data_IF_054504726881
#
_entry.id   IF_054504726881
#
_cell.length_a   1.000
_cell.length_b   1.000
_cell.length_c   1.000
_cell.angle_alpha   90.00
_cell.angle_beta   90.00
_cell.angle_gamma   90.00
#
_symmetry.space_group_name_H-M   'P 1'
#
loop_
_entity.id
_entity.type
_entity.pdbx_description
1 polymer ?
#
# COMPACT_ATOMS: atom_id res chain seq x y z
N UNK A 1 -23.46 -14.43 -20.89
CA UNK A 1 -22.45 -13.64 -20.49
C UNK A 1 -21.88 -13.69 -18.82
N UNK A 2 -20.78 -14.14 -18.65
CA UNK A 2 -20.31 -13.77 -17.13
C UNK A 2 -20.04 -12.28 -17.12
N UNK A 3 -20.69 -11.99 -16.17
CA UNK A 3 -21.09 -10.17 -15.79
C UNK A 3 -19.99 -10.51 -14.44
N UNK A 4 -19.68 -8.87 -14.80
CA UNK A 4 -19.12 -8.91 -13.47
C UNK A 4 -19.42 -7.10 -12.71
N UNK A 5 -19.44 -7.15 -11.46
CA UNK A 5 -19.48 -5.69 -11.26
C UNK A 5 -18.62 -5.35 -9.77
N UNK A 6 -18.05 -3.83 -9.82
CA UNK A 6 -17.36 -3.43 -8.84
C UNK A 6 -18.54 -2.44 -7.92
N UNK A 7 -17.99 -3.09 -6.91
CA UNK A 7 -18.41 -2.39 -5.51
C UNK A 7 -17.59 -2.36 -4.51
N UNK A 8 -17.62 -0.47 -4.82
CA UNK A 8 -16.39 0.68 -3.59
C UNK A 8 -16.61 0.67 -2.34
N UNK A 9 -16.54 0.82 -1.40
CA UNK A 9 -16.52 1.02 -0.23
C UNK A 9 -16.05 2.51 -0.19
N UNK A 10 -16.41 2.96 0.85
CA UNK A 10 -16.25 4.63 1.34
C UNK A 10 -14.47 5.23 0.95
N UNK A 11 -13.53 4.26 1.03
CA UNK A 11 -11.91 4.73 1.37
C UNK A 11 -11.61 4.55 -0.74
N UNK A 12 -12.44 4.01 -1.14
CA UNK A 12 -12.07 3.24 -2.59
C UNK A 12 -12.72 4.31 -4.12
N UNK A 13 -14.04 5.53 -3.78
CA UNK A 13 -14.75 5.78 -4.97
C UNK A 13 -13.89 6.67 -5.97
N UNK A 14 -12.61 6.80 -5.75
CA UNK A 14 -12.32 7.63 -6.85
C UNK A 14 -11.42 6.67 -7.38
N UNK A 15 -10.88 5.36 -6.60
CA UNK A 15 -10.00 4.46 -7.54
C UNK A 15 -10.90 3.20 -8.09
N UNK A 16 -12.39 3.45 -7.76
CA UNK A 16 -13.10 2.39 -8.07
C UNK A 16 -13.79 3.19 -10.20
N UNK A 17 -13.61 4.16 -10.48
CA UNK A 17 -14.15 4.92 -11.42
C UNK A 17 -12.54 4.59 -12.43
N UNK A 18 -11.66 4.55 -12.06
CA UNK A 18 -10.38 4.30 -12.55
C UNK A 18 -10.31 2.48 -12.87
N UNK A 19 -11.05 1.93 -11.90
CA UNK A 19 -10.85 0.06 -12.26
C UNK A 19 -12.09 0.02 -13.10
N UNK A 20 -13.00 1.19 -13.19
CA UNK A 20 -13.92 0.85 -14.43
C UNK A 20 -13.60 1.18 -15.51
N UNK A 21 -12.71 2.27 -15.54
CA UNK A 21 -12.64 3.08 -17.38
C UNK A 21 -11.47 1.73 -17.51
N UNK A 22 -10.39 1.41 -16.81
CA UNK A 22 -9.85 0.30 -17.28
C UNK A 22 -10.04 -1.40 -17.96
N UNK A 23 -11.06 -1.41 -16.95
CA UNK A 23 -11.92 -2.65 -16.69
C UNK A 23 -12.92 -3.07 -17.91
N UNK A 24 -13.83 -2.05 -17.99
CA UNK A 24 -15.14 -1.77 -18.62
C UNK A 24 -16.67 -2.23 -17.91
N UNK A 25 -15.91 -2.85 -16.36
CA UNK A 25 -17.39 -3.25 -15.88
C UNK A 25 -17.82 -2.18 -14.92
N UNK A 26 -19.33 -2.40 -15.04
CA UNK A 26 -19.85 -1.19 -13.91
C UNK A 26 -19.71 -1.53 -12.88
N UNK A 27 -20.07 -0.12 -12.26
CA UNK A 27 -19.48 0.07 -10.62
C UNK A 27 -20.64 0.16 -10.16
N UNK A 28 -21.51 -0.57 -8.91
CA UNK A 28 -22.46 -0.20 -8.38
C UNK A 28 -22.42 0.52 -7.15
N UNK A 29 -22.46 1.54 -6.53
CA UNK A 29 -22.11 1.88 -5.27
C UNK A 29 -23.12 1.93 -4.11
N UNK A 30 -22.85 1.11 -2.99
CA UNK A 30 -23.21 0.94 -2.09
C UNK A 30 -24.21 1.96 -0.96
N UNK A 31 -24.99 2.55 -0.52
CA UNK A 31 -25.45 2.88 0.89
C UNK A 31 -24.67 2.26 1.94
N UNK A 32 -23.78 3.44 1.76
CA UNK A 32 -22.84 3.46 3.44
C UNK A 32 -23.43 4.28 4.65
N UNK A 33 -23.91 4.39 5.37
CA UNK A 33 -24.26 5.69 6.33
C UNK A 33 -23.66 4.77 7.81
N UNK A 34 -23.84 5.66 9.13
CA UNK A 34 -23.73 5.39 10.62
C UNK A 34 -25.36 5.75 11.27
N UNK A 35 -25.69 4.89 12.42
CA UNK A 35 -26.27 4.87 13.29
C UNK A 35 -25.55 5.93 14.01
N UNK A 36 -26.22 6.37 15.43
CA UNK A 36 -26.25 7.81 16.23
C UNK A 36 -25.34 6.98 16.95
N UNK A 37 -24.96 5.82 17.25
CA UNK A 37 -23.60 5.64 18.53
C UNK A 37 -22.44 5.29 17.41
N UNK A 38 -22.44 5.26 16.37
CA UNK A 38 -21.49 4.99 14.85
C UNK A 38 -21.12 3.71 14.40
N UNK A 39 -22.24 2.99 14.63
CA UNK A 39 -21.86 0.89 13.95
C UNK A 39 -22.17 1.56 12.73
N UNK A 40 -21.82 1.08 11.93
CA UNK A 40 -21.96 0.94 10.52
C UNK A 40 -22.97 0.52 9.59
N UNK A 41 -23.79 1.24 8.63
CA UNK A 41 -25.00 0.49 8.41
C UNK A 41 -24.65 0.14 6.53
N UNK A 42 -24.62 -0.69 6.00
CA UNK A 42 -24.64 -0.87 4.37
C UNK A 42 -25.45 -1.68 4.13
N UNK A 43 -26.07 -1.10 3.30
CA UNK A 43 -27.05 -1.40 2.21
C UNK A 43 -26.90 -1.40 0.80
N UNK A 44 -27.03 -2.64 0.57
CA UNK A 44 -26.96 -3.10 -1.53
C UNK A 44 -28.03 -2.32 -2.17
N UNK A 45 -28.39 -1.81 -2.95
CA UNK A 45 -29.39 -1.25 -4.05
C UNK A 45 -30.13 -2.94 -4.52
N UNK A 46 -31.26 -2.60 -4.42
CA UNK A 46 -31.77 -4.32 -4.92
C UNK A 46 -31.82 -4.26 -6.31
N UNK A 47 -32.29 -3.52 -7.53
CA UNK A 47 -32.15 -3.09 -8.76
C UNK A 47 -30.79 -3.65 -9.39
N UNK A 48 -29.48 -3.70 -8.79
CA UNK A 48 -28.54 -4.17 -9.08
C UNK A 48 -27.99 -5.66 -7.89
N UNK A 49 -28.71 -5.98 -7.06
CA UNK A 49 -28.70 -6.97 -6.46
C UNK A 49 -29.50 -8.33 -7.51
N UNK A 50 -30.97 -7.78 -8.52
CA UNK A 50 -31.30 -8.55 -9.09
C UNK A 50 -30.44 -9.07 -10.36
N UNK A 51 -29.76 -8.08 -10.86
CA UNK A 51 -28.71 -8.67 -12.01
C UNK A 51 -27.60 -9.77 -11.60
N UNK A 52 -27.94 -10.71 -12.74
CA UNK A 52 -27.08 -12.12 -12.86
C UNK A 52 -25.56 -11.55 -12.29
N UNK A 53 -24.64 -11.15 -11.79
CA UNK A 53 -23.18 -10.80 -11.23
C UNK A 53 -22.74 -12.09 -10.90
N UNK A 54 -22.45 -13.10 -11.84
CA UNK A 54 -21.50 -14.04 -10.74
C UNK A 54 -19.94 -13.86 -10.53
N UNK A 55 -19.35 -12.60 -10.74
CA UNK A 55 -17.92 -11.96 -10.34
C UNK A 55 -18.44 -10.98 -9.15
N UNK A 56 -18.37 -10.54 -8.05
CA UNK A 56 -18.75 -9.14 -7.52
C UNK A 56 -16.86 -8.82 -7.30
N UNK A 57 -16.36 -7.53 -7.67
CA UNK A 57 -15.41 -6.99 -7.06
C UNK A 57 -15.54 -6.11 -5.92
N UNK A 58 -15.39 -6.41 -4.43
CA UNK A 58 -15.37 -5.43 -3.48
C UNK A 58 -14.04 -4.80 -3.65
N UNK A 59 -13.74 -3.25 -3.88
CA UNK A 59 -12.92 -2.44 -3.64
C UNK A 59 -13.03 -2.04 -2.75
N UNK A 60 -11.88 -1.96 -1.77
CA UNK A 60 -11.63 -1.01 -0.52
C UNK A 60 -10.19 -1.11 0.34
N UNK A 61 -9.78 0.24 0.04
CA UNK A 61 -8.47 0.27 1.39
C UNK A 61 -8.77 0.47 2.63
N UNK A 62 -8.20 -0.55 3.71
CA UNK A 62 -8.22 -0.77 4.67
C UNK A 62 -7.72 0.26 5.49
N UNK A 63 -7.71 1.98 5.52
CA UNK A 63 -7.02 2.71 5.80
C UNK A 63 -8.04 3.15 7.36
N UNK A 64 -7.07 4.74 7.36
CA UNK A 64 -8.07 5.18 8.73
C UNK A 64 -9.44 5.84 8.06
N UNK A 65 -10.56 5.56 9.15
CA UNK A 65 -10.41 4.43 10.35
C UNK A 65 -10.11 3.19 9.63
N UNK A 66 -9.07 2.75 10.99
CA UNK A 66 -8.64 1.46 10.28
C UNK A 66 -9.90 0.36 10.58
N UNK A 67 -10.31 0.32 11.53
CA UNK A 67 -11.46 -0.82 12.20
C UNK A 67 -12.51 -0.06 11.22
N UNK A 68 -13.01 0.67 11.09
CA UNK A 68 -14.47 1.15 10.28
C UNK A 68 -14.00 0.56 8.44
N UNK A 69 -13.36 0.79 8.46
CA UNK A 69 -12.69 0.35 7.00
C UNK A 69 -12.73 -0.99 6.38
N UNK A 70 -11.85 -2.03 7.16
CA UNK A 70 -12.41 -3.43 7.97
C UNK A 70 -14.36 -3.98 7.62
N UNK A 71 -14.66 -3.14 9.18
CA UNK A 71 -16.08 -3.87 9.34
C UNK A 71 -16.65 -3.27 7.96
N UNK A 72 -16.68 -2.28 7.66
CA UNK A 72 -17.42 -1.83 6.34
C UNK A 72 -16.90 -3.02 5.47
N UNK A 73 -15.69 -3.59 4.72
CA UNK A 73 -15.40 -4.28 4.08
C UNK A 73 -16.38 -5.50 4.10
N UNK A 74 -16.37 -6.02 5.35
CA UNK A 74 -16.54 -7.50 5.74
C UNK A 74 -18.32 -7.10 5.69
N UNK A 75 -19.09 -6.29 5.79
CA UNK A 75 -20.56 -6.10 6.12
C UNK A 75 -20.68 -5.95 4.28
N UNK A 76 -19.87 -5.18 3.39
CA UNK A 76 -19.86 -5.61 2.18
C UNK A 76 -19.94 -6.89 1.74
N UNK A 77 -19.08 -7.52 2.19
CA UNK A 77 -18.97 -9.19 1.41
C UNK A 77 -20.07 -9.96 2.00
N UNK A 78 -21.07 -9.69 3.82
CA UNK A 78 -22.37 -10.30 3.86
C UNK A 78 -23.22 -10.14 3.03
N UNK A 79 -22.95 -8.65 2.74
CA UNK A 79 -24.80 -7.84 2.41
C UNK A 79 -24.43 -8.85 0.29
N UNK A 80 -23.40 -8.50 -0.04
CA UNK A 80 -23.57 -9.03 -1.39
C UNK A 80 -23.30 -10.84 -1.42
N UNK A 81 -23.15 -11.26 -0.43
CA UNK A 81 -23.02 -12.97 -0.59
C UNK A 81 -24.79 -12.86 -0.66
N UNK A 82 -25.51 -12.56 0.58
CA UNK A 82 -27.20 -12.85 0.91
C UNK A 82 -27.74 -12.33 -0.53
N UNK A 83 -27.22 -10.92 -0.83
CA UNK A 83 -28.16 -10.70 -1.92
C UNK A 83 -27.91 -10.54 -3.38
N UNK A 84 -26.75 -10.80 -3.93
CA UNK A 84 -26.36 -11.42 -5.21
C UNK A 84 -26.25 -12.78 -5.44
N UNK A 85 -25.85 -13.45 -4.63
CA UNK A 85 -25.39 -14.86 -4.42
C UNK A 85 -24.22 -15.10 -5.66
N UNK A 86 -23.31 -14.50 -5.62
CA UNK A 86 -22.35 -14.44 -6.97
C UNK A 86 -21.09 -15.66 -6.78
N UNK A 87 -20.90 -16.12 -7.71
CA UNK A 87 -19.95 -17.43 -7.62
C UNK A 87 -18.99 -17.27 -7.06
N UNK A 88 -18.56 -15.99 -7.56
CA UNK A 88 -16.72 -15.68 -6.68
C UNK A 88 -17.01 -13.84 -6.44
N UNK A 89 -16.72 -13.87 -5.00
CA UNK A 89 -16.48 -12.53 -4.52
C UNK A 89 -14.44 -12.01 -4.47
N UNK A 90 -14.29 -11.41 -4.77
CA UNK A 90 -12.88 -10.64 -4.60
C UNK A 90 -12.63 -9.13 -4.17
N UNK A 91 -11.87 -9.40 -2.72
CA UNK A 91 -11.48 -7.86 -2.33
C UNK A 91 -10.56 -7.75 -3.08
N UNK A 92 -10.46 -6.68 -3.73
CA UNK A 92 -9.37 -5.85 -3.98
C UNK A 92 -9.30 -4.81 -3.04
N UNK A 93 -7.79 -4.81 -2.08
CA UNK A 93 -7.71 -3.96 -0.99
C UNK A 93 -6.64 -3.53 -1.06
N UNK A 94 -6.31 -2.61 -1.93
CA UNK A 94 -5.18 -2.09 -2.24
C UNK A 94 -4.34 -1.25 -0.99
N UNK A 95 -4.68 -1.00 -0.04
CA UNK A 95 -3.76 -0.83 1.33
C UNK A 95 -4.28 -2.18 2.85
N UNK A 96 -3.21 -2.91 3.21
CA UNK A 96 -4.16 -3.88 4.35
C UNK A 96 -3.39 -3.15 5.93
N UNK A 97 -4.76 -2.78 6.84
CA UNK A 97 -4.62 -1.85 7.71
C UNK A 97 -3.89 -3.43 8.33
N UNK A 98 -3.21 -3.10 9.61
CA UNK A 98 -2.50 -4.04 10.94
C UNK A 98 -1.48 -4.93 10.19
N UNK A 99 -1.42 -4.76 8.99
CA UNK A 99 -0.11 -5.42 8.07
C UNK A 99 1.58 -5.40 8.87
N UNK A 100 1.63 -3.90 9.67
CA UNK A 100 2.93 -4.18 10.23
C UNK A 100 2.52 -4.64 11.55
N UNK A 101 1.86 -5.08 12.18
CA UNK A 101 2.09 -6.31 13.36
C UNK A 101 1.87 -7.80 12.67
N UNK A 102 2.70 -8.14 12.12
CA UNK A 102 3.08 -9.49 10.93
C UNK A 102 4.04 -10.42 11.99
N UNK A 103 4.64 -10.22 13.29
CA UNK A 103 5.08 -10.94 14.51
C UNK A 103 5.01 -10.94 15.79
N UNK A 104 4.78 -11.68 16.26
CA UNK A 104 4.86 -11.89 17.94
C UNK A 104 6.27 -11.35 18.65
N UNK A 105 6.44 -10.20 18.93
CA UNK A 105 6.85 -9.35 19.94
C UNK A 105 6.72 -9.40 21.15
N UNK A 106 7.84 -9.87 21.85
CA UNK A 106 7.76 -9.91 23.62
C UNK A 106 8.64 -8.45 24.05
N UNK A 107 8.24 -7.86 24.87
CA UNK A 107 8.95 -7.11 25.91
C UNK A 107 8.45 -6.70 27.52
N UNK A 108 9.29 -6.18 28.42
CA UNK A 108 9.05 -5.93 29.56
C UNK A 108 8.13 -4.40 29.33
N UNK A 109 7.22 -4.05 30.04
CA UNK A 109 5.83 -2.98 29.44
C UNK A 109 6.01 -2.25 31.07
N UNK A 110 6.89 -1.63 32.00
CA UNK A 110 6.25 -1.01 33.42
C UNK A 110 5.92 -2.24 34.10
N UNK A 111 4.46 -1.47 34.95
CA UNK A 111 3.95 -2.64 35.63
C UNK A 111 3.17 -3.75 35.56
N UNK A 112 3.18 -4.17 34.05
CA UNK A 112 2.41 -4.90 33.26
C UNK A 112 3.11 -6.12 33.23
N UNK A 113 4.64 -6.48 33.30
CA UNK A 113 5.85 -6.58 33.68
C UNK A 113 6.10 -7.19 31.53
N UNK A 114 6.53 -9.16 31.98
CA UNK A 114 6.22 -9.23 30.10
C UNK A 114 5.29 -9.59 29.94
N UNK A 115 5.40 -8.55 28.58
CA UNK A 115 4.35 -8.79 27.27
C UNK A 115 4.27 -8.84 26.33
N UNK A 116 3.31 -10.02 25.79
CA UNK A 116 3.24 -9.94 24.16
C UNK A 116 2.22 -9.66 23.28
N UNK A 117 2.66 -8.95 22.35
CA UNK A 117 1.87 -8.57 20.99
C UNK A 117 0.97 -9.62 20.48
N UNK A 118 -0.51 -8.83 20.19
CA UNK A 118 -1.01 -9.54 19.20
C UNK A 118 -0.54 -9.89 17.91
N UNK A 119 -1.05 -10.93 17.16
CA UNK A 119 -0.72 -11.31 15.53
C UNK A 119 -2.00 -10.79 14.89
N UNK A 120 -1.85 -9.40 14.79
CA UNK A 120 -3.41 -8.60 14.01
C UNK A 120 -3.14 -9.00 12.65
N UNK A 121 -2.06 -8.59 11.91
CA UNK A 121 -2.34 -8.86 10.56
C UNK A 121 -3.07 -10.54 10.39
N UNK A 122 -2.68 -11.50 11.17
CA UNK A 122 -3.24 -13.00 11.14
C UNK A 122 -4.68 -12.77 11.58
N UNK A 123 -4.98 -12.21 12.60
CA UNK A 123 -6.44 -11.72 13.01
C UNK A 123 -7.76 -11.18 11.82
N UNK A 124 -6.64 -10.07 11.08
CA UNK A 124 -7.40 -9.33 9.91
C UNK A 124 -7.26 -10.42 9.07
N UNK A 125 -6.65 -11.19 8.37
CA UNK A 125 -6.73 -12.57 7.23
C UNK A 125 -7.59 -13.26 7.45
N UNK A 126 -8.08 -13.81 9.18
CA UNK A 126 -8.98 -14.84 9.44
C UNK A 126 -10.64 -14.16 9.24
N UNK A 127 -10.64 -12.60 9.49
CA UNK A 127 -11.64 -12.17 9.60
C UNK A 127 -12.37 -12.11 7.89
N UNK A 128 -11.22 -11.60 6.81
CA UNK A 128 -11.53 -11.26 5.74
C UNK A 128 -11.77 -12.70 4.93
N UNK A 129 -10.78 -13.92 5.79
CA UNK A 129 -11.89 -15.33 5.04
C UNK A 129 -12.84 -15.66 5.55
N UNK A 130 -13.40 -15.37 6.67
CA UNK A 130 -14.70 -15.95 7.46
C UNK A 130 -15.63 -14.75 6.85
N UNK A 131 -15.89 -14.00 6.19
CA UNK A 131 -16.23 -13.06 5.60
C UNK A 131 -16.84 -13.65 4.12
N UNK A 132 -16.89 -13.98 4.18
CA UNK A 132 -16.86 -14.95 2.67
C UNK A 132 -16.27 -14.39 1.08
N UNK A 133 -15.10 -14.09 1.44
CA UNK A 133 -14.31 -13.13 0.32
C UNK A 133 -13.27 -14.56 0.03
N UNK A 134 -13.35 -15.15 -1.36
CA UNK A 134 -12.97 -16.10 -2.08
C UNK A 134 -11.31 -15.96 -2.82
N UNK A 135 -11.21 -14.67 -2.84
CA UNK A 135 -9.95 -14.29 -3.31
C UNK A 135 -9.31 -12.54 -2.79
N UNK A 136 -8.51 -12.67 -2.80
CA UNK A 136 -8.02 -11.14 -2.28
C UNK A 136 -6.64 -10.47 -3.05
N UNK A 137 -7.03 -9.36 -3.66
CA UNK A 137 -5.78 -8.94 -4.20
C UNK A 137 -5.29 -7.54 -3.24
N UNK A 138 -3.96 -7.26 -3.53
CA UNK A 138 -3.70 -6.04 -2.65
C UNK A 138 -2.73 -5.34 -3.12
N UNK A 139 -1.74 -4.84 -2.52
CA UNK A 139 -0.34 -4.11 -3.22
C UNK A 139 0.41 -3.87 -1.85
N UNK A 140 1.65 -4.39 -2.14
CA UNK A 140 2.55 -4.49 -1.55
C UNK A 140 2.62 -4.48 -0.06
N UNK A 141 2.28 -5.81 0.71
CA UNK A 141 2.30 -6.12 2.08
C UNK A 141 3.22 -6.08 2.44
N UNK A 142 3.51 -5.24 3.81
CA UNK A 142 4.37 -4.70 4.51
C UNK A 142 5.98 -5.71 4.75
N UNK A 143 5.23 -7.47 4.72
CA UNK A 143 5.98 -8.27 5.01
C UNK A 143 5.70 -9.43 3.82
N UNK A 144 6.49 -9.98 2.93
CA UNK A 144 6.09 -11.32 2.27
C UNK A 144 5.55 -12.21 2.75
N UNK A 145 5.76 -12.13 3.91
CA UNK A 145 5.89 -13.60 5.25
C UNK A 145 4.00 -13.63 5.49
N UNK A 146 3.66 -12.26 5.56
CA UNK A 146 2.24 -12.41 5.95
C UNK A 146 0.80 -12.78 4.78
N UNK A 147 1.48 -13.10 3.58
CA UNK A 147 0.87 -13.85 2.74
C UNK A 147 0.71 -15.14 2.99
N UNK A 148 1.12 -15.58 4.08
CA UNK A 148 0.89 -17.31 4.84
C UNK A 148 -0.05 -17.08 5.44
N UNK A 149 -1.00 -15.82 6.41
CA UNK A 149 -1.95 -16.03 7.28
C UNK A 149 -3.05 -16.32 6.21
N UNK A 150 -3.08 -16.05 4.91
CA UNK A 150 -4.31 -15.99 4.22
C UNK A 150 -4.22 -17.29 4.15
N UNK A 151 -5.87 -17.88 4.25
CA UNK A 151 -6.47 -19.19 3.78
C UNK A 151 -7.02 -19.40 2.16
N UNK A 152 -7.50 -18.32 2.27
CA UNK A 152 -7.93 -17.90 1.03
C UNK A 152 -6.88 -17.39 -0.63
N UNK A 153 -6.99 -17.76 -1.44
CA UNK A 153 -5.55 -17.20 -2.19
C UNK A 153 -5.52 -16.01 -2.31
N UNK A 154 -4.49 -15.74 -2.35
CA UNK A 154 -3.92 -13.92 -2.50
C UNK A 154 -3.02 -13.56 -3.62
N UNK A 155 -3.13 -12.49 -4.34
CA UNK A 155 -2.39 -11.72 -5.04
C UNK A 155 -1.55 -10.37 -4.37
N UNK A 156 -0.71 -10.68 -3.87
CA UNK A 156 0.05 -9.37 -3.56
C UNK A 156 0.60 -8.75 -4.66
N UNK A 157 0.33 -7.73 -5.20
CA UNK A 157 1.01 -6.40 -6.29
C UNK A 157 2.09 -6.11 -6.38
N UNK A 158 3.21 -5.91 -6.60
CA UNK A 158 4.60 -4.95 -6.73
C UNK A 158 4.13 -3.73 -7.20
N UNK A 159 4.60 -2.58 -7.09
CA UNK A 159 4.44 -1.34 -7.44
C UNK A 159 5.53 -0.86 -8.23
N UNK A 160 6.96 -1.72 -7.82
CA UNK A 160 8.07 -1.63 -8.66
C UNK A 160 7.91 -0.91 -10.03
N UNK A 161 7.11 -1.53 -10.55
CA UNK A 161 7.02 -1.58 -12.10
C UNK A 161 6.74 -0.44 -12.64
N UNK A 162 5.71 0.16 -11.74
CA UNK A 162 5.21 1.99 -11.82
C UNK A 162 6.21 2.71 -11.56
N UNK A 163 6.57 2.39 -10.38
CA UNK A 163 8.00 3.52 -10.06
C UNK A 163 9.24 3.26 -11.48
N UNK A 164 9.52 2.15 -11.99
CA UNK A 164 10.60 2.07 -12.75
C UNK A 164 9.92 2.51 -13.94
N UNK A 165 8.89 2.99 -14.67
CA UNK A 165 8.60 3.65 -15.63
C UNK A 165 8.60 4.99 -15.45
N UNK A 166 8.77 5.19 -14.36
CA UNK A 166 8.51 7.18 -13.97
C UNK A 166 10.00 7.39 -13.80
N UNK A 167 10.85 6.31 -12.94
CA UNK A 167 12.57 6.81 -12.66
C UNK A 167 12.98 6.41 -14.36
N UNK A 168 12.17 5.59 -15.47
CA UNK A 168 13.09 5.35 -16.41
C UNK A 168 13.22 6.10 -17.47
N UNK A 169 12.70 7.42 -17.25
CA UNK A 169 11.79 8.80 -18.08
C UNK A 169 13.02 9.76 -17.75
N UNK A 170 13.76 9.71 -16.53
CA UNK A 170 13.94 10.80 -15.99
C UNK A 170 15.84 11.07 -15.96
N UNK A 171 16.01 12.70 -16.31
CA UNK A 171 17.56 12.05 -16.44
C UNK A 171 18.55 11.81 -15.30
N UNK A 172 17.75 10.95 -14.06
CA UNK A 172 18.93 10.55 -12.77
C UNK A 172 19.43 9.13 -13.34
N UNK A 173 19.49 8.49 -14.22
CA UNK A 173 19.43 7.02 -14.47
C UNK A 173 20.99 7.19 -14.44
N UNK A 174 21.88 7.86 -15.00
CA UNK A 174 23.64 8.01 -15.18
C UNK A 174 23.93 7.72 -13.54
N UNK A 175 23.95 8.63 -13.13
CA UNK A 175 24.03 8.99 -11.55
C UNK A 175 23.21 8.44 -10.05
N UNK A 176 22.15 6.88 -10.73
CA UNK A 176 22.03 6.49 -9.65
C UNK A 176 21.92 5.92 -8.83
N UNK A 177 21.57 6.39 -7.29
CA UNK A 177 21.68 5.61 -6.01
C UNK A 177 20.02 5.03 -5.64
N UNK A 178 19.97 3.89 -5.16
CA UNK A 178 18.49 3.21 -4.91
C UNK A 178 18.73 2.98 -3.43
N UNK A 179 18.13 3.49 -2.54
CA UNK A 179 18.39 3.55 -0.76
C UNK A 179 17.59 3.07 -0.14
N UNK A 180 17.78 2.15 0.50
CA UNK A 180 17.22 1.42 1.79
C UNK A 180 17.16 2.50 2.86
N UNK A 181 15.94 2.84 3.17
CA UNK A 181 15.53 3.43 4.72
C UNK A 181 15.77 2.73 5.69
N UNK A 182 16.05 1.53 6.14
CA UNK A 182 16.41 0.94 7.13
C UNK A 182 17.47 -0.51 6.36
N UNK A 183 17.47 -1.20 6.96
CA UNK A 183 17.75 -2.64 6.61
C UNK A 183 16.96 -3.65 6.57
N UNK A 184 15.90 -3.29 6.63
CA UNK A 184 14.66 -3.87 6.23
C UNK A 184 13.58 -4.17 4.95
N UNK A 185 13.84 -2.90 4.82
CA UNK A 185 13.91 -2.30 3.22
C UNK A 185 15.05 -2.87 2.15
N UNK A 186 15.57 -3.49 2.58
CA UNK A 186 17.21 -3.85 2.12
C UNK A 186 16.37 -4.89 0.41
N UNK A 187 15.81 -5.99 0.88
CA UNK A 187 15.55 -6.74 0.09
C UNK A 187 14.58 -6.22 -1.14
N UNK A 188 13.97 -5.57 -0.87
CA UNK A 188 12.84 -4.62 -1.50
C UNK A 188 13.41 -3.64 -2.67
N UNK A 189 14.64 -3.13 -2.22
CA UNK A 189 15.65 -1.77 -3.11
C UNK A 189 16.50 -2.66 -3.88
N UNK A 190 17.08 -4.25 -3.39
CA UNK A 190 17.71 -4.95 -4.27
C UNK A 190 17.24 -5.62 -5.65
N UNK A 191 15.40 -6.00 -5.11
CA UNK A 191 14.64 -6.38 -6.36
C UNK A 191 14.00 -5.12 -7.14
N UNK A 192 13.99 -4.44 -6.80
CA UNK A 192 14.05 -2.87 -7.65
C UNK A 192 14.80 -2.73 -8.31
N UNK A 193 15.75 -2.67 -7.81
CA UNK A 193 17.69 -2.18 -8.66
C UNK A 193 17.49 -3.42 -9.82
N UNK A 194 17.44 -4.94 -9.39
CA UNK A 194 17.18 -5.82 -10.23
C UNK A 194 16.48 -5.81 -11.28
N UNK A 195 15.26 -5.13 -11.08
CA UNK A 195 13.91 -5.56 -12.34
C UNK A 195 14.08 -3.86 -13.27
N UNK A 196 14.92 -2.74 -12.44
CA UNK A 196 15.54 -1.54 -13.39
C UNK A 196 15.88 -1.85 -14.22
N UNK A 197 17.51 -2.88 -14.29
CA UNK A 197 18.55 -2.80 -14.66
C UNK A 197 17.91 -3.90 -16.00
N UNK A 198 17.54 -4.80 -15.48
CA UNK A 198 16.85 -5.59 -16.82
C UNK A 198 15.80 -5.01 -17.71
N UNK A 199 15.15 -4.04 -16.81
CA UNK A 199 13.78 -3.52 -18.13
C UNK A 199 14.32 -2.35 -18.50
N UNK A 200 15.65 -1.42 -18.20
CA UNK A 200 15.75 -0.50 -18.66
C UNK A 200 17.54 -0.35 -19.12
N UNK A 201 18.08 -1.52 -19.35
CA UNK A 201 19.09 -2.13 -19.49
C UNK A 201 20.46 -0.85 -18.71
N UNK A 202 20.25 -0.41 -17.63
CA UNK A 202 21.32 0.40 -16.60
C UNK A 202 22.08 -0.75 -15.62
N UNK A 203 23.15 -0.44 -15.87
CA UNK A 203 24.17 -1.23 -15.20
C UNK A 203 24.84 -0.54 -14.09
N UNK A 204 25.17 0.79 -13.91
CA UNK A 204 25.56 1.80 -13.27
C UNK A 204 24.95 1.74 -11.67
N UNK A 205 23.84 1.37 -11.46
CA UNK A 205 22.88 1.44 -10.22
C UNK A 205 23.50 1.54 -9.28
N UNK A 206 24.06 2.50 -7.79
CA UNK A 206 24.45 1.76 -7.08
C UNK A 206 23.27 1.57 -5.89
N UNK A 207 23.24 0.39 -4.40
CA UNK A 207 22.43 0.34 -3.57
C UNK A 207 23.02 0.96 -2.37
N UNK A 208 22.60 2.04 -1.85
CA UNK A 208 23.06 2.44 -0.49
C UNK A 208 21.60 1.97 0.87
N UNK A 209 22.32 2.27 2.21
CA UNK A 209 21.21 1.87 3.19
C UNK A 209 21.57 2.64 4.19
N UNK A 210 20.29 3.23 4.53
CA UNK A 210 20.36 4.09 6.05
C UNK A 210 20.62 2.89 7.30
N UNK A 211 21.32 2.78 7.92
CA UNK A 211 21.71 2.07 9.15
C UNK A 211 21.50 2.93 10.29
N UNK A 212 20.20 2.61 11.05
CA UNK A 212 19.75 3.64 12.01
C UNK A 212 19.91 3.23 13.03
N UNK A 213 21.46 3.26 14.12
CA UNK A 213 22.00 3.27 15.15
C UNK A 213 21.47 3.75 16.14
N UNK A 214 20.80 3.83 17.37
CA UNK A 214 20.25 4.41 18.90
C UNK A 214 21.23 3.80 19.83
N UNK A 215 22.17 4.72 20.91
CA UNK A 215 22.44 4.34 21.72
C UNK A 215 22.08 4.01 22.76
N UNK A 216 20.60 4.70 22.64
CA UNK A 216 19.74 4.37 23.83
C UNK A 216 18.25 5.58 23.20
N UNK A 217 17.48 4.86 24.47
CA UNK A 217 16.04 5.58 23.51
C UNK A 217 16.09 6.76 25.14
N UNK A 218 15.80 7.76 23.38
CA UNK A 218 16.08 9.39 23.66
C UNK A 218 16.42 10.31 23.34
N UNK A 219 17.31 9.29 22.64
CA UNK A 219 18.67 9.98 22.15
C UNK A 219 18.76 10.53 20.46
N UNK A 220 18.97 11.38 19.90
CA UNK A 220 18.77 12.13 18.20
C UNK A 220 19.45 10.83 17.80
N UNK A 221 18.78 10.08 16.68
CA UNK A 221 19.13 9.29 15.98
C UNK A 221 20.92 9.46 15.12
N UNK A 222 21.89 8.36 14.96
CA UNK A 222 22.52 8.50 14.61
C UNK A 222 22.55 7.67 12.94
N UNK A 223 22.64 8.71 12.25
CA UNK A 223 21.92 7.93 10.88
C UNK A 223 23.67 7.74 9.94
N UNK A 224 24.22 6.32 9.58
CA UNK A 224 25.16 6.23 9.24
C UNK A 224 24.18 5.38 7.82
N UNK A 225 25.07 6.21 6.42
CA UNK A 225 25.07 6.13 5.21
C UNK A 225 25.91 4.67 4.83
N UNK A 226 25.36 3.36 4.41
CA UNK A 226 26.50 2.35 3.74
C UNK A 226 26.26 2.45 2.21
N UNK A 227 27.55 2.57 1.50
CA UNK A 227 27.46 2.53 0.26
C UNK A 227 28.08 4.03 -0.38
N UNK A 228 27.89 3.87 -1.86
CA UNK A 228 28.20 5.31 -2.40
C UNK A 228 27.10 5.99 -2.86
N UNK A 229 26.78 7.19 -2.36
CA UNK A 229 25.75 8.12 -2.61
C UNK A 229 26.33 9.49 -3.02
N UNK A 230 27.42 10.08 -3.05
CA UNK A 230 27.82 11.05 -3.04
C UNK A 230 27.85 11.37 -4.44
N UNK A 231 28.13 12.56 -5.27
CA UNK A 231 27.74 13.19 -6.66
C UNK A 231 26.44 12.50 -7.70
N UNK A 232 25.56 11.31 -6.50
CA UNK A 232 24.65 10.75 -7.20
C UNK A 232 23.30 11.16 -6.95
N UNK A 233 21.97 11.46 -7.78
CA UNK A 233 20.90 11.25 -7.66
C UNK A 233 20.24 10.07 -6.53
N UNK A 234 19.81 10.39 -5.56
CA UNK A 234 19.53 9.23 -4.56
C UNK A 234 18.07 8.97 -3.98
N UNK A 235 17.45 7.76 -4.77
CA UNK A 235 15.94 7.54 -4.63
C UNK A 235 15.98 6.26 -3.59
N UNK A 236 14.95 6.96 -2.18
CA UNK A 236 14.75 5.93 -1.42
C UNK A 236 13.07 5.41 -1.53
N UNK A 237 13.87 4.11 -1.31
CA UNK A 237 12.03 2.86 -2.02
C UNK A 237 11.62 2.59 -0.49
N UNK A 238 10.73 2.97 -0.14
CA UNK A 238 9.80 1.75 1.18
C UNK A 238 8.67 1.41 1.03
N UNK A 239 7.65 0.53 1.88
CA UNK A 239 6.19 0.49 1.70
C UNK A 239 5.25 1.38 2.44
N UNK A 240 5.78 2.29 2.74
CA UNK A 240 4.87 3.03 4.02
C UNK A 240 5.93 4.00 4.47
N UNK A 241 4.70 5.33 3.91
CA UNK A 241 5.08 6.56 4.63
C UNK A 241 4.05 6.84 5.89
N UNK A 242 4.81 7.04 6.86
CA UNK A 242 3.72 7.45 8.50
C UNK A 242 3.67 8.52 9.02
N UNK A 243 4.75 9.08 9.66
CA UNK A 243 5.17 10.31 10.46
C UNK A 243 5.90 10.71 9.45
N UNK A 244 6.42 10.74 8.08
CA UNK A 244 7.10 11.08 7.50
C UNK A 244 8.67 11.54 8.01
N UNK A 245 9.34 11.28 9.31
CA UNK A 245 10.50 11.64 9.93
C UNK A 245 11.81 10.37 9.50
N UNK A 246 11.27 8.89 9.51
CA UNK A 246 12.63 7.89 8.70
C UNK A 246 12.77 8.88 7.35
N UNK A 247 12.10 9.30 6.49
CA UNK A 247 12.29 10.29 5.26
C UNK A 247 13.14 11.45 5.16
N UNK A 248 12.58 12.33 6.00
CA UNK A 248 13.48 13.47 6.54
C UNK A 248 14.66 13.26 7.28
N UNK A 249 14.72 12.37 7.61
CA UNK A 249 16.40 12.15 8.33
C UNK A 249 17.18 11.13 7.27
N UNK A 250 16.38 10.49 6.65
CA UNK A 250 17.27 10.04 5.48
C UNK A 250 17.42 10.81 4.35
N UNK A 251 16.83 11.65 3.90
CA UNK A 251 17.37 13.07 3.19
C UNK A 251 17.96 13.65 3.57
N UNK A 252 18.50 14.29 4.81
CA UNK A 252 18.86 14.89 5.15
C UNK A 252 20.47 14.41 5.38
N UNK A 253 20.55 13.06 6.01
CA UNK A 253 21.79 12.47 5.74
C UNK A 253 22.47 11.95 4.69
N UNK A 254 21.96 12.00 3.44
CA UNK A 254 22.29 11.40 2.16
C UNK A 254 22.95 13.45 1.97
N UNK A 255 22.19 13.78 1.70
CA UNK A 255 22.48 15.67 1.17
C UNK A 255 23.94 15.73 2.01
N UNK A 256 23.96 15.70 3.32
CA UNK A 256 25.27 15.83 4.13
C UNK A 256 26.40 14.96 3.62
N UNK A 257 26.00 13.80 2.94
CA UNK A 257 26.71 12.97 2.35
C UNK A 257 27.02 13.24 0.54
N UNK A 258 26.62 14.55 0.29
CA UNK A 258 26.73 14.46 -1.24
C UNK A 258 26.14 14.44 -2.19
N UNK A 259 24.64 13.69 -1.68
CA UNK A 259 23.85 13.92 -2.65
C UNK A 259 23.39 14.86 -3.84
N UNK A 260 23.34 14.37 -4.59
CA UNK A 260 22.66 15.67 -6.25
C UNK A 260 21.51 16.08 -5.37
N UNK A 261 20.75 14.90 -5.29
CA UNK A 261 19.25 15.20 -5.02
C UNK A 261 18.79 13.76 -4.15
N UNK A 262 17.92 13.88 -3.52
CA UNK A 262 16.78 12.50 -3.04
C UNK A 262 15.82 12.81 -3.08
N UNK A 263 15.24 11.79 -3.68
CA UNK A 263 13.77 11.28 -4.33
C UNK A 263 13.02 10.37 -3.03
N UNK A 264 11.97 10.06 -3.26
CA UNK A 264 11.37 9.17 -2.35
C UNK A 264 10.23 8.44 -3.50
N UNK A 265 10.29 6.84 -3.41
CA UNK A 265 8.78 6.66 -4.27
C UNK A 265 8.19 5.46 -2.73
N UNK A 266 7.38 5.60 -2.49
CA UNK A 266 6.82 4.91 -1.48
C UNK A 266 5.21 4.56 -2.10
N UNK A 267 4.87 3.30 -1.79
CA UNK A 267 3.68 3.03 -2.12
C UNK A 267 2.44 3.18 -1.45
N UNK A 268 2.87 3.26 0.52
CA UNK A 268 1.42 3.54 0.73
C UNK A 268 1.52 4.90 1.59
N UNK A 269 1.28 6.06 1.36
CA UNK A 269 0.87 7.00 2.07
C UNK A 269 -0.39 7.24 3.31
N UNK A 270 0.65 7.08 4.38
CA UNK A 270 -0.47 6.73 5.50
C UNK A 270 -0.36 8.14 5.96
N UNK A 271 0.92 8.93 5.90
CA UNK A 271 0.59 10.55 6.43
C UNK A 271 -0.34 10.77 8.15
N UNK A 272 0.64 10.21 8.93
CA UNK A 272 -0.25 10.59 10.36
C UNK A 272 0.80 11.43 10.90
N UNK A 273 -0.47 12.52 11.86
CA UNK A 273 0.30 13.58 12.03
C UNK A 273 0.93 15.18 11.60
N UNK A 274 1.72 15.73 11.43
CA UNK A 274 2.16 16.64 10.53
C UNK A 274 3.31 15.89 9.46
N UNK A 275 2.96 14.95 9.27
CA UNK A 275 3.85 13.84 8.16
C UNK A 275 4.28 14.97 6.82
N UNK A 276 3.06 15.24 6.28
CA UNK A 276 2.90 16.50 4.88
C UNK A 276 3.76 17.37 4.85
N UNK A 277 3.55 18.14 6.48
CA UNK A 277 4.12 19.66 6.23
C UNK A 277 5.69 19.28 6.77
N UNK A 278 6.13 18.10 7.51
CA UNK A 278 7.41 17.33 7.73
C UNK A 278 8.15 17.39 6.47
N UNK A 279 7.43 16.67 5.78
CA UNK A 279 8.06 16.30 4.63
C UNK A 279 7.83 17.85 3.36
N UNK A 280 6.99 18.35 3.00
CA UNK A 280 7.39 19.73 2.67
C UNK A 280 8.47 20.57 3.08
N UNK A 281 8.80 20.84 4.16
CA UNK A 281 10.12 21.25 5.01
C UNK A 281 11.28 20.67 4.83
N UNK A 282 11.46 19.63 4.73
CA UNK A 282 12.72 18.77 4.53
C UNK A 282 13.55 18.84 3.84
N UNK A 283 14.81 18.37 3.58
CA UNK A 283 15.68 17.94 2.56
C UNK A 283 15.27 17.11 1.23
N UNK A 284 14.45 16.86 0.92
CA UNK A 284 13.58 15.94 0.21
C UNK A 284 13.20 16.97 -0.97
N UNK A 285 14.14 16.35 -2.49
CA UNK A 285 13.21 17.14 -3.40
C UNK A 285 12.14 16.84 -4.30
N UNK A 286 11.94 15.31 -4.01
CA UNK A 286 10.48 14.93 -4.56
C UNK A 286 9.82 13.94 -3.58
N UNK A 287 9.04 13.50 -3.37
CA UNK A 287 7.78 12.36 -3.25
C UNK A 287 6.86 11.98 -3.82
N UNK A 288 6.77 10.61 -4.34
CA UNK A 288 5.77 10.12 -4.90
C UNK A 288 5.02 8.98 -4.36
N UNK A 289 3.78 9.04 -4.08
CA UNK A 289 2.88 8.12 -3.05
C UNK A 289 2.18 7.39 -4.39
N UNK A 290 1.91 6.16 -4.28
CA UNK A 290 0.01 5.71 -4.57
C UNK A 290 -0.71 6.40 -4.66
N UNK A 291 -2.26 6.33 -4.82
CA UNK A 291 -3.33 6.29 -4.35
C UNK A 291 -4.20 5.33 -3.90
N UNK A 292 -3.08 4.13 -3.19
CA UNK A 292 -3.69 2.69 -2.38
C UNK A 292 -4.45 3.31 -0.76
N UNK A 293 -3.90 4.56 -0.78
CA UNK A 293 -4.58 5.32 0.46
C UNK A 293 -5.34 6.44 -0.04
N UNK A 294 -6.29 7.09 0.00
CA UNK A 294 -7.22 8.21 -0.48
C UNK A 294 -7.54 8.95 0.38
N UNK A 295 -7.92 10.66 0.61
CA UNK A 295 -8.29 11.57 1.30
C UNK A 295 -7.04 12.18 2.30
N UNK A 296 -5.90 12.08 1.54
CA UNK A 296 -4.89 13.28 2.15
C UNK A 296 -5.22 14.08 0.86
N UNK A 297 -4.96 15.54 1.70
CA UNK A 297 -4.71 16.30 0.51
C UNK A 297 -3.37 17.11 0.47
N UNK A 298 -2.64 17.21 -0.58
CA UNK A 298 -1.39 17.39 -0.41
C UNK A 298 -1.09 19.00 -1.16
N UNK A 299 -0.28 20.04 -0.13
CA UNK A 299 -0.20 21.41 -1.09
C UNK A 299 0.53 21.20 -2.32
N UNK A 300 0.40 22.20 -3.02
CA UNK A 300 1.48 22.23 -4.74
C UNK A 300 2.48 22.19 -4.14
N UNK A 301 3.72 21.26 -3.80
CA UNK A 301 5.23 20.96 -3.60
C UNK A 301 5.66 19.64 -3.78
N UNK A 302 6.40 18.90 -3.14
CA UNK A 302 7.11 17.96 -3.42
C UNK A 302 6.33 16.71 -3.65
N UNK A 303 5.38 16.06 -2.98
CA UNK A 303 4.16 15.24 -2.49
C UNK A 303 3.42 14.96 -4.56
N UNK A 304 3.47 14.06 -4.91
CA UNK A 304 3.03 13.66 -6.02
C UNK A 304 2.39 12.34 -5.69
N UNK A 305 0.77 11.91 -6.80
CA UNK A 305 0.03 11.06 -6.44
C UNK A 305 0.36 10.06 -7.60
N UNK A 306 0.45 9.01 -7.73
CA UNK A 306 0.73 8.07 -9.04
C UNK A 306 -0.35 7.14 -8.53
N UNK A 307 -1.61 7.10 -9.67
CA UNK A 307 -2.27 5.76 -9.79
C UNK A 307 -2.07 4.07 -9.79
N UNK A 308 -2.59 3.25 -9.01
CA UNK A 308 -2.56 2.15 -9.11
C UNK A 308 -3.71 1.72 -9.78
N UNK A 309 -4.45 2.09 -10.07
CA UNK A 309 -5.89 1.73 -11.04
C UNK A 309 -5.61 1.24 -12.49
N UNK A 310 -4.56 1.37 -13.24
CA UNK A 310 -4.50 0.74 -14.29
C UNK A 310 -3.59 -0.67 -13.54
N UNK A 311 -3.15 -0.72 -13.13
CA UNK A 311 -2.10 -1.98 -12.04
C UNK A 311 -2.86 -3.00 -11.53
N UNK A 312 -4.28 -2.40 -10.90
CA UNK A 312 -5.43 -3.36 -10.38
C UNK A 312 -6.19 -3.58 -11.64
N UNK A 313 -6.67 -3.00 -12.22
CA UNK A 313 -7.81 -3.59 -13.06
C UNK A 313 -6.81 -4.17 -14.22
N UNK A 314 -5.96 -4.33 -14.80
CA UNK A 314 -4.92 -5.51 -15.67
C UNK A 314 -4.67 -6.37 -14.92
N UNK A 315 -4.62 -6.43 -13.76
CA UNK A 315 -4.56 -7.58 -12.32
C UNK A 315 -6.07 -8.35 -12.17
N UNK A 316 -7.31 -7.83 -12.49
CA UNK A 316 -8.77 -8.10 -12.41
C UNK A 316 -9.43 -8.59 -13.58
N UNK A 317 -8.56 -8.04 -14.62
CA UNK A 317 -9.30 -8.44 -15.98
C UNK A 317 -8.60 -9.92 -16.20
N UNK A 318 -7.07 -9.98 -15.56
CA UNK A 318 -6.18 -11.41 -16.38
C UNK A 318 -7.12 -12.26 -14.69
N UNK A 319 -7.21 -11.80 -14.19
CA UNK A 319 -8.05 -12.90 -12.79
C UNK A 319 -9.44 -13.42 -13.53
N UNK A 320 -10.20 -12.60 -13.69
CA UNK A 320 -11.59 -12.88 -14.36
C UNK A 320 -11.17 -13.65 -16.11
N UNK A 321 -10.00 -13.41 -16.84
CA UNK A 321 -10.08 -14.31 -17.66
C UNK A 321 -9.46 -15.48 -17.65
N UNK A 322 -8.74 -15.98 -16.63
CA UNK A 322 -8.24 -17.56 -16.56
C UNK A 322 -9.09 -18.50 -16.33
N UNK A 323 -10.04 -17.85 -15.49
CA UNK A 323 -11.04 -18.49 -14.88
C UNK A 323 -12.51 -19.05 -15.54
N UNK A 324 -12.09 -18.20 -17.37
CA UNK A 324 -13.27 -18.57 -18.12
C UNK A 324 -13.03 -20.07 -19.01
N UNK A 325 -11.40 -20.03 -18.79
CA UNK A 325 -10.87 -21.22 -19.21
C UNK A 325 -11.35 -22.62 -18.53
#
# INVERSE_FOLDING_TARGET
MVSMVIVPGSTATALAASLSSVTGFPVVTPCISRFADGEINVEFPSGAAEAPYKNVVLLQSLCKPANDSLMELLLLADVVRRTCAPDRVTAVVPYMCYSRQDRVTSRVAGEYGAVTSALSSKVVAKLLGASGIDHLITVDLHSSQAAGFFEMPLTNLPVAGLFIEEIGDSHILDKLAVVAPDCGSLPRVRGFVRALSEGRKVNSVQVAVIDKYRESPGVSEVVHVIGSVKDRHCVILDDIVDSGGTLCNAAAALKTRGAMSVHARITHGVFSGSAVDAIEASELDSLVVTDTITGVSFPEGKIKVQSVGKLLGDCVLSHFMRHKL
#
